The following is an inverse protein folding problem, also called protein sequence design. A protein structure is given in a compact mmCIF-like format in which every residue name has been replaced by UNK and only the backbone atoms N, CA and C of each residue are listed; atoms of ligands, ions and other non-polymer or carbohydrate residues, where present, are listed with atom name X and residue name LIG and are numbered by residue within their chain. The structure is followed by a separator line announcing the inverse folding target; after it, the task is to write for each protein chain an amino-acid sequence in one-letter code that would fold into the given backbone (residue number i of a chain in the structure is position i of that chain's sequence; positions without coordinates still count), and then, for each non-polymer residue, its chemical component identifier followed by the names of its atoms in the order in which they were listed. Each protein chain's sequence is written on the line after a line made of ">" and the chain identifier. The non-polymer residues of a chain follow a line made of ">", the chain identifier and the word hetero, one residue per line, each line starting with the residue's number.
data_IF_380037743132
#
_entry.id   IF_380037743132
#
_cell.length_a   1.000
_cell.length_b   1.000
_cell.length_c   1.000
_cell.angle_alpha   90.00
_cell.angle_beta   90.00
_cell.angle_gamma   90.00
#
_symmetry.space_group_name_H-M   'P 1'
#
loop_
_entity.id
_entity.type
_entity.pdbx_description
1 polymer ?
#
# COMPACT_ATOMS: atom_id res chain seq x y z
N UNK A 1 -13.41 4.25 11.52
CA UNK A 1 -14.12 4.29 10.72
C UNK A 1 -15.02 3.11 10.48
N UNK A 2 -15.72 2.96 9.90
CA UNK A 2 -16.64 1.32 9.70
C UNK A 2 -16.28 0.69 8.60
N UNK A 3 -16.04 -0.24 8.45
CA UNK A 3 -15.82 -1.45 7.84
C UNK A 3 -16.50 -1.23 6.17
N UNK A 4 -17.82 -0.77 6.66
CA UNK A 4 -18.72 -0.08 5.37
C UNK A 4 -17.79 0.87 4.49
N UNK A 5 -17.49 1.98 5.22
CA UNK A 5 -16.83 3.09 5.17
C UNK A 5 -15.29 2.88 3.93
N UNK A 6 -14.69 1.67 4.78
CA UNK A 6 -13.83 1.30 4.00
C UNK A 6 -13.72 1.02 2.80
N UNK A 7 -14.55 -0.06 2.54
CA UNK A 7 -15.30 -0.59 1.17
C UNK A 7 -15.90 0.22 0.54
N UNK A 8 -16.46 1.52 0.65
CA UNK A 8 -17.05 1.74 -0.03
C UNK A 8 -15.83 2.86 -0.50
N UNK A 9 -14.79 3.34 0.12
CA UNK A 9 -13.72 4.27 -0.65
C UNK A 9 -12.72 3.09 -1.38
N UNK A 10 -12.06 2.03 -1.17
CA UNK A 10 -11.83 1.50 -1.66
C UNK A 10 -12.38 0.79 -3.19
N UNK A 11 -13.42 0.64 -3.50
CA UNK A 11 -14.27 0.26 -4.72
C UNK A 11 -14.11 1.45 -5.79
N UNK A 12 -14.72 3.09 -4.87
CA UNK A 12 -14.51 4.12 -5.50
C UNK A 12 -13.47 4.33 -5.95
N UNK A 13 -12.13 4.12 -5.72
CA UNK A 13 -10.65 4.26 -5.76
C UNK A 13 -10.64 3.12 -7.26
N UNK A 14 -10.80 2.31 -6.89
CA UNK A 14 -10.94 1.29 -8.04
C UNK A 14 -11.84 1.50 -9.53
N UNK A 15 -13.32 1.83 -9.73
CA UNK A 15 -13.68 2.35 -10.04
C UNK A 15 -13.03 3.46 -10.84
N UNK A 16 -12.23 4.67 -10.35
CA UNK A 16 -11.88 5.77 -11.04
C UNK A 16 -10.30 5.21 -11.65
N UNK A 17 -9.57 4.28 -11.13
CA UNK A 17 -8.21 3.77 -11.52
C UNK A 17 -8.72 2.79 -13.00
N UNK A 18 -10.21 2.14 -12.58
CA UNK A 18 -10.24 1.49 -14.19
C UNK A 18 -11.15 2.22 -15.15
N UNK A 19 -11.12 3.71 -15.12
CA UNK A 19 -12.00 4.68 -16.12
C UNK A 19 -11.14 5.59 -16.20
N UNK A 20 -9.65 5.67 -15.67
CA UNK A 20 -9.13 6.29 -16.03
C UNK A 20 -7.95 5.73 -16.96
N UNK A 21 -7.85 4.49 -16.89
CA UNK A 21 -6.93 3.50 -17.74
C UNK A 21 -7.46 2.14 -18.02
N UNK A 22 -8.38 1.73 -17.46
CA UNK A 22 -8.77 0.46 -17.76
C UNK A 22 -7.82 -0.34 -16.70
N UNK A 23 -8.34 -1.99 -16.63
CA UNK A 23 -7.72 -2.88 -15.74
C UNK A 23 -5.69 -2.25 -16.16
N UNK A 24 -5.51 -2.25 -17.30
CA UNK A 24 -4.26 -1.88 -17.35
C UNK A 24 -3.45 -0.68 -16.38
N UNK A 25 -4.58 0.52 -16.06
CA UNK A 25 -4.35 1.45 -15.68
C UNK A 25 -3.95 1.43 -14.41
N UNK A 26 -5.03 0.09 -13.37
CA UNK A 26 -5.35 -0.51 -11.83
C UNK A 26 -4.13 -1.03 -11.95
N UNK A 27 -3.45 -1.70 -12.59
CA UNK A 27 -2.43 -2.62 -12.43
C UNK A 27 -0.98 -1.77 -12.11
N UNK A 28 -1.15 -0.67 -13.24
CA UNK A 28 0.19 0.28 -13.17
C UNK A 28 -0.14 1.20 -11.47
N UNK A 29 -1.53 1.57 -11.50
CA UNK A 29 -1.72 2.20 -10.08
C UNK A 29 -1.13 1.72 -8.84
N UNK A 30 -1.79 0.10 -8.96
CA UNK A 30 -1.09 -0.72 -7.66
C UNK A 30 0.16 -0.55 -7.24
N UNK A 31 0.91 -0.98 -8.27
CA UNK A 31 2.46 -1.60 -8.60
C UNK A 31 2.97 0.13 -8.09
N UNK A 32 2.72 1.46 -9.05
CA UNK A 32 3.62 2.23 -8.56
C UNK A 32 2.79 2.67 -6.71
N UNK A 33 2.13 2.53 -6.66
CA UNK A 33 1.37 3.20 -4.97
C UNK A 33 1.93 1.87 -4.24
N UNK A 34 1.81 0.86 -4.36
CA UNK A 34 2.36 -0.13 -3.47
C UNK A 34 4.40 0.34 -3.54
N UNK A 35 4.72 0.29 -4.76
CA UNK A 35 6.34 0.94 -4.84
C UNK A 35 6.40 2.34 -3.73
N UNK A 36 5.77 3.16 -4.03
CA UNK A 36 5.44 4.06 -3.34
C UNK A 36 5.10 4.27 -1.76
N UNK A 37 4.07 3.49 -1.43
CA UNK A 37 4.34 3.15 -0.01
C UNK A 37 5.60 2.16 0.44
N UNK A 38 5.97 1.56 0.18
CA UNK A 38 7.00 0.83 0.65
C UNK A 38 8.59 1.61 0.45
N UNK A 39 8.67 2.89 -0.50
CA UNK A 39 9.68 3.37 -0.07
C UNK A 39 9.66 4.67 0.59
N UNK A 40 8.13 5.18 0.70
CA UNK A 40 8.00 6.48 1.71
C UNK A 40 7.86 5.65 3.47
N UNK A 41 7.72 4.40 3.13
CA UNK A 41 7.96 3.74 4.74
C UNK A 41 9.12 3.64 4.83
N UNK A 42 10.19 3.18 3.97
CA UNK A 42 11.67 3.20 4.43
C UNK A 42 12.02 3.95 4.92
N UNK A 43 11.59 5.47 4.12
CA UNK A 43 12.39 6.37 4.20
C UNK A 43 11.40 7.37 5.82
N UNK A 44 10.76 7.40 6.28
CA UNK A 44 9.98 7.45 7.44
C UNK A 44 10.25 6.96 8.69
N UNK A 45 11.17 5.91 8.32
CA UNK A 45 11.84 4.94 9.67
C UNK A 45 10.53 3.95 10.32
N UNK A 46 9.62 4.27 10.24
CA UNK A 46 8.20 3.82 10.41
C UNK A 46 7.91 2.16 10.25
N UNK A 47 8.18 1.73 9.17
CA UNK A 47 8.41 0.70 8.92
C UNK A 47 10.29 -0.01 8.99
N UNK A 48 10.03 -0.28 10.17
CA UNK A 48 10.83 -0.35 11.15
C UNK A 48 11.39 -2.33 10.45
N UNK A 49 12.04 -2.24 9.03
CA UNK A 49 12.62 -3.81 9.20
C UNK A 49 13.85 -4.07 9.94
N UNK A 50 14.23 -3.47 10.97
CA UNK A 50 15.03 -3.58 12.12
C UNK A 50 14.66 -4.25 13.03
N UNK A 51 13.38 -3.68 13.50
CA UNK A 51 12.66 -4.73 14.59
C UNK A 51 12.49 -5.91 14.29
N UNK A 52 12.08 -6.58 12.93
CA UNK A 52 11.86 -7.66 12.10
C UNK A 52 13.13 -8.69 12.01
N UNK A 53 13.98 -7.76 11.54
CA UNK A 53 15.82 -8.20 11.32
C UNK A 53 16.63 -8.42 12.90
N UNK A 54 15.97 -7.63 14.07
CA UNK A 54 16.44 -7.61 15.13
C UNK A 54 16.29 -9.19 16.35
N UNK A 55 15.32 -9.74 16.07
CA UNK A 55 14.97 -11.12 16.49
C UNK A 55 15.79 -12.23 16.51
N UNK A 56 16.56 -11.99 16.14
CA UNK A 56 17.90 -13.28 15.99
C UNK A 56 19.33 -12.25 16.73
N UNK A 57 19.54 -13.08 17.88
CA UNK A 57 20.71 -12.65 19.27
C UNK A 57 19.76 -11.81 20.18
N UNK A 58 19.59 -12.19 20.97
CA UNK A 58 20.93 -13.09 21.80
C UNK A 58 19.95 -13.78 22.96
N UNK A 59 20.70 -15.26 23.18
CA UNK A 59 20.35 -15.97 24.44
C UNK A 59 21.51 -15.54 25.77
#
# INVERSE_FOLDING_TARGET
>A
MTTSTVGLIAGLLLAIAAAAGGFAGFLFALVLGTAGYLVGGHVDGEVDLSGILGRRDRG
#
